data_IF_964578462795
#
_entry.id   IF_964578462795
#
_cell.length_a   1.000
_cell.length_b   1.000
_cell.length_c   1.000
_cell.angle_alpha   90.00
_cell.angle_beta   90.00
_cell.angle_gamma   90.00
#
_symmetry.space_group_name_H-M   'P 1'
#
loop_
_entity.id
_entity.type
_entity.pdbx_description
1 polymer ?
#
# COMPACT_ATOMS: atom_id res chain seq x y z
N UNK A 1 -8.78 2.27 -19.06
CA UNK A 1 -8.86 3.50 -18.12
C UNK A 1 -7.97 2.85 -17.16
N UNK A 2 -6.72 3.52 -16.84
CA UNK A 2 -5.58 3.20 -16.09
C UNK A 2 -6.05 4.16 -14.70
N UNK A 3 -5.67 3.08 -13.73
CA UNK A 3 -5.54 3.87 -12.12
C UNK A 3 -4.64 3.92 -11.50
N UNK A 4 -4.31 4.99 -10.58
CA UNK A 4 -3.08 5.11 -9.90
C UNK A 4 -3.68 4.83 -9.02
N UNK A 5 -2.92 4.13 -7.75
CA UNK A 5 -3.30 4.23 -6.02
C UNK A 5 -2.17 4.63 -5.40
N UNK A 6 -2.20 5.90 -5.07
CA UNK A 6 -1.12 6.57 -4.39
C UNK A 6 -1.68 6.79 -3.04
N UNK A 7 -0.70 6.39 -2.06
CA UNK A 7 -0.57 6.39 -0.59
C UNK A 7 0.12 5.57 0.21
N UNK A 8 -0.62 4.67 1.24
CA UNK A 8 -0.27 3.40 2.11
C UNK A 8 -0.22 2.26 1.88
N UNK A 9 0.53 2.02 2.53
CA UNK A 9 0.46 0.46 2.25
C UNK A 9 0.80 -0.09 3.79
N UNK A 10 0.60 -1.72 4.57
CA UNK A 10 1.24 -2.30 5.74
C UNK A 10 0.61 -3.64 5.31
N UNK A 11 1.64 -4.33 6.64
CA UNK A 11 0.98 -5.73 6.94
C UNK A 11 0.04 -5.22 8.14
N UNK A 12 -1.05 -6.25 8.11
CA UNK A 12 -1.98 -6.29 8.75
C UNK A 12 -1.29 -7.99 9.20
N UNK A 13 -1.12 -7.96 10.67
CA UNK A 13 -0.61 -8.81 11.30
C UNK A 13 -1.40 -8.96 12.73
N UNK A 14 -2.17 -10.41 12.38
CA UNK A 14 -2.80 -11.14 13.09
C UNK A 14 -2.35 -12.11 14.45
N UNK A 15 -1.75 -11.79 15.23
CA UNK A 15 -0.84 -12.69 16.31
C UNK A 15 -1.13 -13.64 16.90
N UNK A 16 -2.41 -13.58 17.23
CA UNK A 16 -3.03 -15.01 17.78
C UNK A 16 -3.52 -16.11 16.69
N UNK A 17 -3.86 -15.48 15.69
CA UNK A 17 -3.66 -16.45 14.92
C UNK A 17 -2.72 -17.05 14.11
N UNK A 18 -1.37 -16.26 14.16
CA UNK A 18 -0.22 -16.43 13.02
C UNK A 18 -0.69 -16.12 11.61
N UNK A 19 -1.21 -15.08 11.54
CA UNK A 19 -1.28 -14.83 10.09
C UNK A 19 -1.26 -13.58 9.95
N UNK A 20 -1.05 -13.09 8.50
CA UNK A 20 -0.10 -11.57 7.92
C UNK A 20 -1.10 -11.68 7.12
N UNK A 21 -1.34 -10.22 6.57
CA UNK A 21 -1.76 -10.25 5.25
C UNK A 21 -0.98 -9.08 4.74
N UNK A 22 -0.22 -8.95 3.08
CA UNK A 22 0.13 -6.99 2.57
C UNK A 22 -1.42 -6.67 2.49
N UNK A 23 -1.22 -5.22 3.08
CA UNK A 23 -2.95 -4.57 2.53
C UNK A 23 -2.06 -3.14 2.96
N UNK A 24 -3.52 -2.25 3.03
CA UNK A 24 -3.30 -0.53 3.05
C UNK A 24 -4.49 -0.32 1.70
N UNK A 25 -5.07 0.96 2.34
CA UNK A 25 -6.33 1.12 1.69
C UNK A 25 -6.06 1.23 -0.04
N UNK A 26 -5.22 1.89 -0.85
CA UNK A 26 -4.48 2.19 -2.16
C UNK A 26 -4.01 0.23 -2.58
N UNK A 27 -3.29 -0.27 -1.91
CA UNK A 27 -3.14 -1.66 -1.95
C UNK A 27 -4.37 -2.66 -2.52
N UNK A 28 -5.56 -2.86 -1.16
CA UNK A 28 -6.71 -3.36 -1.33
C UNK A 28 -7.29 -3.08 -2.66
N UNK A 29 -7.60 -1.67 -3.06
CA UNK A 29 -8.19 -0.98 -4.19
C UNK A 29 -7.72 -1.51 -5.40
N UNK A 30 -6.54 -1.31 -5.30
CA UNK A 30 -5.44 -1.83 -6.60
C UNK A 30 -5.57 -3.33 -6.88
N UNK A 31 -5.32 -3.99 -5.81
CA UNK A 31 -5.68 -5.65 -6.39
C UNK A 31 -7.43 -5.77 -6.47
N UNK A 32 -8.17 -5.35 -6.00
CA UNK A 32 -9.65 -5.53 -6.38
C UNK A 32 -9.72 -5.10 -7.79
N UNK A 33 -9.09 -3.89 -8.51
CA UNK A 33 -8.78 -3.07 -9.39
C UNK A 33 -8.86 -4.52 -10.54
N UNK A 34 -7.41 -4.92 -10.28
CA UNK A 34 -7.08 -5.58 -10.62
C UNK A 34 -8.10 -7.07 -11.55
N UNK A 35 -8.34 -7.72 -10.06
CA UNK A 35 -9.23 -8.98 -10.47
C UNK A 35 -10.85 -8.25 -11.06
N UNK A 36 -11.14 -7.17 -11.14
CA UNK A 36 -12.03 -6.64 -12.03
C UNK A 36 -12.09 -6.40 -13.21
N UNK A 37 -10.62 -7.00 -13.44
CA UNK A 37 -9.95 -6.56 -15.19
C UNK A 37 -9.91 -5.03 -15.33
N UNK A 38 -9.69 -4.03 -14.63
CA UNK A 38 -9.29 -2.69 -14.47
C UNK A 38 -7.85 -2.86 -14.33
N UNK A 39 -6.31 -2.19 -15.05
CA UNK A 39 -5.45 -2.12 -14.52
C UNK A 39 -5.40 -0.94 -14.06
N UNK A 40 -4.71 -1.17 -12.78
CA UNK A 40 -3.86 -0.74 -11.50
C UNK A 40 -2.54 -0.21 -11.51
N UNK A 41 -1.90 0.57 -10.75
CA UNK A 41 -0.67 0.88 -10.19
C UNK A 41 -1.03 1.52 -9.09
N UNK A 42 0.30 1.13 -8.43
CA UNK A 42 0.60 1.47 -6.68
C UNK A 42 1.54 1.90 -6.41
N UNK A 43 1.35 3.35 -6.02
CA UNK A 43 2.56 4.28 -5.43
C UNK A 43 2.47 4.55 -4.17
N UNK A 44 3.68 4.14 -3.81
CA UNK A 44 3.86 3.62 -2.07
C UNK A 44 5.47 3.51 -2.03
N UNK A 45 6.07 3.67 -0.67
CA UNK A 45 7.25 2.88 -0.28
C UNK A 45 6.92 2.22 0.84
N UNK A 46 7.65 0.31 0.69
CA UNK A 46 7.65 -0.33 1.38
C UNK A 46 9.04 -0.25 1.88
N UNK A 47 9.42 -1.13 3.32
CA UNK A 47 11.03 -0.97 3.65
C UNK A 47 11.83 -1.87 3.47
N UNK A 48 12.84 -1.97 3.80
CA UNK A 48 13.83 -2.83 3.50
C UNK A 48 13.97 -4.03 3.75
N UNK A 49 13.07 -4.75 4.48
CA UNK A 49 12.95 -5.88 5.23
C UNK A 49 12.07 -6.72 4.80
N UNK A 50 11.73 -7.88 4.90
CA UNK A 50 11.35 -9.51 4.80
C UNK A 50 9.86 -8.66 3.75
N UNK A 51 8.67 -8.17 5.12
CA UNK A 51 7.88 -7.81 4.91
C UNK A 51 7.67 -6.68 3.82
N UNK A 52 8.67 -6.08 3.72
CA UNK A 52 8.36 -5.30 1.96
C UNK A 52 8.58 -5.89 1.01
N UNK A 53 9.48 -6.74 1.15
CA UNK A 53 10.10 -8.05 0.06
C UNK A 53 8.65 -8.74 -0.20
N UNK A 54 8.06 -8.98 0.51
CA UNK A 54 6.72 -9.96 0.30
C UNK A 54 5.41 -9.46 -0.23
N UNK A 55 5.13 -7.92 0.02
CA UNK A 55 4.28 -7.32 -0.04
C UNK A 55 4.83 -6.73 -1.62
N UNK A 56 5.51 -6.51 -2.38
CA UNK A 56 6.34 -6.17 -3.33
C UNK A 56 5.84 -7.28 -4.40
N UNK A 57 6.20 -8.61 -4.24
CA UNK A 57 6.05 -10.19 -4.90
C UNK A 57 4.80 -10.30 -4.74
N UNK A 58 3.85 -10.06 -3.89
CA UNK A 58 2.51 -10.22 -3.59
C UNK A 58 2.03 -9.34 -4.63
N UNK A 59 2.38 -7.94 -4.69
CA UNK A 59 1.42 -7.19 -6.05
C UNK A 59 1.94 -7.71 -7.07
N UNK A 60 3.00 -8.00 -7.59
CA UNK A 60 3.37 -8.42 -8.95
C UNK A 60 2.79 -9.63 -9.19
N UNK A 61 2.39 -10.28 -8.63
CA UNK A 61 1.68 -12.04 -8.70
C UNK A 61 0.30 -11.57 -9.10
N UNK A 62 -0.43 -10.33 -8.28
CA UNK A 62 -1.46 -9.93 -8.72
C UNK A 62 -1.63 -9.35 -10.14
N UNK A 63 -0.39 -9.06 -10.41
CA UNK A 63 -0.36 -8.28 -11.87
C UNK A 63 -0.41 -7.01 -11.37
N UNK A 64 -0.63 -5.93 -10.76
CA UNK A 64 -0.38 -4.26 -10.60
C UNK A 64 0.85 -3.96 -10.55
N UNK A 65 0.82 -2.80 -11.62
CA UNK A 65 1.82 -2.21 -12.14
C UNK A 65 2.78 -1.44 -10.30
N UNK A 66 3.61 -2.06 -10.24
CA UNK A 66 4.36 -1.66 -9.07
C UNK A 66 5.68 -0.83 -9.85
N UNK A 67 5.69 -0.51 -10.79
CA UNK A 67 6.69 0.59 -10.91
C UNK A 67 7.70 1.60 -10.35
N UNK A 68 6.45 1.68 -9.50
CA UNK A 68 6.53 3.76 -8.87
C UNK A 68 6.60 2.45 -7.29
N UNK A 69 6.37 1.83 -6.51
CA UNK A 69 6.32 1.20 -5.75
C UNK A 69 8.01 1.02 -5.24
N UNK A 70 8.72 2.25 -4.54
CA UNK A 70 9.66 2.32 -4.02
C UNK A 70 10.31 1.53 -2.72
N UNK A 71 11.56 1.66 -2.59
CA UNK A 71 12.45 0.99 -0.86
C UNK A 71 12.96 1.87 -0.31
N UNK A 72 12.02 2.36 0.65
CA UNK A 72 12.81 3.08 1.85
C UNK A 72 14.06 2.40 3.01
N UNK A 73 15.13 2.73 2.84
CA UNK A 73 15.82 2.64 4.68
C UNK A 73 14.96 2.45 5.82
N UNK A 74 14.14 1.17 6.17
CA UNK A 74 13.72 0.85 7.65
C UNK A 74 12.74 -0.27 7.36
N UNK A 75 11.99 -0.39 8.40
CA UNK A 75 10.90 -1.51 8.32
C UNK A 75 9.61 -0.55 7.40
N UNK A 76 8.88 -2.35 6.60
CA UNK A 76 7.53 -2.08 6.01
C UNK A 76 6.56 -1.64 7.47
N UNK A 77 5.69 -0.87 6.85
CA UNK A 77 4.33 -0.37 8.21
C UNK A 77 3.87 -1.84 8.73
N UNK A 78 3.25 -1.58 9.70
CA UNK A 78 2.46 -2.87 10.17
C UNK A 78 1.38 -2.56 11.43
N UNK A 79 -0.02 -3.20 11.05
CA UNK A 79 -0.80 -2.69 12.07
C UNK A 79 -0.54 -3.95 12.67
N UNK A 80 -0.77 -4.32 14.42
CA UNK A 80 -0.93 -5.48 14.81
C UNK A 80 -2.49 -5.72 14.92
N UNK A 81 -3.12 -6.94 14.77
CA UNK A 81 -4.97 -6.78 14.77
C UNK A 81 -5.13 -8.24 15.77
N UNK A 82 -6.46 -7.61 15.87
CA UNK A 82 -6.64 -8.92 17.10
C UNK A 82 -8.52 -8.75 16.43
N UNK A 83 -9.18 -9.45 17.17
CA UNK A 83 -10.32 -10.18 17.04
C UNK A 83 -11.18 -10.67 18.40
N UNK A 84 -12.32 -9.32 18.34
CA UNK A 84 -13.38 -9.92 19.11
C UNK A 84 -14.65 -10.33 18.45
N UNK A 85 -15.31 -11.73 18.26
CA UNK A 85 -15.77 -12.28 17.91
C UNK A 85 -15.46 -12.36 16.04
N UNK A 86 -16.20 -11.81 15.33
CA UNK A 86 -16.22 -11.21 14.38
C UNK A 86 -16.19 -10.28 13.68
N UNK A 87 -15.69 -9.39 15.09
CA UNK A 87 -14.96 -7.73 14.48
C UNK A 87 -13.60 -7.93 14.69
N UNK A 88 -12.74 -6.89 13.58
CA UNK A 88 -11.96 -6.41 13.34
C UNK A 88 -11.53 -5.31 14.62
N UNK A 89 -10.63 -5.41 15.47
CA UNK A 89 -9.78 -4.67 16.27
C UNK A 89 -8.70 -4.24 15.63
N UNK A 90 -8.36 -2.72 15.32
CA UNK A 90 -7.04 -2.25 15.18
C UNK A 90 -6.11 -1.64 16.16
N UNK A 91 -4.85 -2.40 16.28
CA UNK A 91 -4.25 -2.70 17.37
C UNK A 91 -2.76 -1.19 17.44
N UNK A 92 -1.98 -1.90 17.91
CA UNK A 92 -0.59 -0.86 17.76
C UNK A 92 -0.22 -0.88 16.38
N UNK A 93 -0.01 0.14 15.95
CA UNK A 93 0.68 0.90 14.46
C UNK A 93 2.17 1.18 14.61
N UNK A 94 2.49 0.23 13.76
CA UNK A 94 4.14 0.87 13.30
C UNK A 94 4.05 1.54 11.78
N UNK A 95 4.70 2.55 11.92
CA UNK A 95 4.36 3.47 10.82
C UNK A 95 5.64 2.97 9.78
N UNK A 96 6.09 3.02 10.12
CA UNK A 96 7.82 2.68 9.71
C UNK A 96 8.04 3.81 8.64
N UNK A 97 8.46 3.20 7.46
CA UNK A 97 9.00 4.00 6.18
C UNK A 97 7.80 5.06 5.96
N UNK A 98 6.44 4.91 6.38
CA UNK A 98 5.64 5.70 6.05
C UNK A 98 5.64 6.73 6.75
N UNK A 99 6.31 6.79 7.83
CA UNK A 99 6.37 7.93 8.74
C UNK A 99 6.92 9.32 7.85
N UNK A 100 7.86 8.88 7.26
CA UNK A 100 8.70 9.44 6.48
C UNK A 100 8.44 10.23 4.86
N UNK A 101 7.33 9.18 4.69
CA UNK A 101 6.81 8.74 3.11
C UNK A 101 7.09 10.38 2.50
N UNK A 102 7.46 10.43 0.74
CA UNK A 102 7.49 11.38 0.27
C UNK A 102 7.28 11.02 -1.14
N UNK A 103 5.99 11.91 -1.90
CA UNK A 103 6.30 11.19 -3.33
C UNK A 103 6.83 12.29 -3.78
N UNK A 104 7.72 12.27 -4.81
CA UNK A 104 8.40 13.03 -5.76
C UNK A 104 7.71 13.29 -6.61
N UNK A 105 8.38 14.30 -7.95
CA UNK A 105 7.96 14.90 -9.01
C UNK A 105 7.64 13.77 -10.39
N UNK A 106 8.59 12.44 -10.19
CA UNK A 106 8.51 11.76 -10.94
C UNK A 106 7.19 10.68 -10.56
N UNK A 107 6.56 10.47 -9.43
CA UNK A 107 5.16 9.72 -8.54
C UNK A 107 4.23 10.63 -9.23
N UNK A 108 4.06 11.87 -8.96
CA UNK A 108 3.31 12.84 -9.30
C UNK A 108 3.15 12.81 -11.06
N UNK A 109 3.85 12.83 -11.62
CA UNK A 109 3.99 13.07 -12.98
C UNK A 109 3.35 11.42 -13.53
N UNK A 110 4.07 10.43 -13.40
CA UNK A 110 3.12 9.24 -13.38
C UNK A 110 1.91 8.85 -12.95
N UNK A 111 1.40 9.43 -11.76
CA UNK A 111 0.15 9.72 -11.41
C UNK A 111 -0.90 10.43 -12.41
N UNK A 112 0.04 11.63 -12.75
CA UNK A 112 -0.98 12.33 -14.02
C UNK A 112 -1.34 11.86 -15.08
N UNK A 113 -0.43 10.85 -15.20
CA UNK A 113 -0.58 10.14 -16.70
C UNK A 113 -1.87 8.63 -16.77
N UNK A 114 -2.49 9.19 -15.58
CA UNK A 114 -3.29 8.23 -15.33
C UNK A 114 -4.63 8.39 -15.71
N UNK A 115 -6.09 7.91 -15.99
CA UNK A 115 -7.32 8.45 -16.19
C UNK A 115 -8.28 8.77 -14.38
N UNK A 116 -7.73 8.15 -13.92
CA UNK A 116 -8.12 8.15 -12.42
C UNK A 116 -6.90 8.04 -11.32
N UNK A 117 -7.32 8.90 -9.88
CA UNK A 117 -5.87 8.99 -8.68
C UNK A 117 -7.09 8.25 -7.74
N UNK A 118 -6.74 7.62 -7.28
CA UNK A 118 -6.81 6.71 -5.37
C UNK A 118 -6.53 6.92 -4.76
N UNK A 119 -6.87 7.67 -4.00
CA UNK A 119 -5.79 8.05 -2.13
C UNK A 119 -6.82 7.69 -1.11
N UNK A 120 -6.21 7.52 0.16
CA UNK A 120 -6.86 7.38 1.43
C UNK A 120 -6.48 8.71 2.12
N UNK A 121 -7.05 9.22 3.27
CA UNK A 121 -6.54 9.80 4.25
C UNK A 121 -5.36 9.68 4.66
N UNK A 122 -4.61 8.35 5.32
CA UNK A 122 -3.93 7.90 5.74
C UNK A 122 -2.57 7.72 4.41
N UNK A 123 -2.77 7.73 3.16
CA UNK A 123 -1.68 7.71 2.59
C UNK A 123 -0.78 8.72 2.52
N UNK A 124 -0.79 10.16 3.07
CA UNK A 124 -0.05 11.34 2.64
C UNK A 124 0.29 11.50 1.72
N UNK A 125 -0.90 11.63 0.29
CA UNK A 125 -0.66 11.91 -0.43
C UNK A 125 -1.38 13.43 -0.64
N UNK A 126 -2.42 14.02 0.18
CA UNK A 126 -3.00 14.65 -0.31
C UNK A 126 -2.36 16.21 -0.79
N UNK A 127 -0.92 16.31 -0.32
CA UNK A 127 -0.49 17.93 -0.79
C UNK A 127 0.35 17.73 -2.06
N UNK A 128 0.11 16.36 -2.73
CA UNK A 128 0.86 16.00 -4.30
C UNK A 128 -0.24 15.31 -4.88
N UNK A 129 -1.36 15.56 -4.90
CA UNK A 129 -2.85 15.38 -5.72
C UNK A 129 -2.66 16.32 -6.91
N UNK A 130 -2.74 15.58 -8.43
CA UNK A 130 -2.53 16.12 -9.32
C UNK A 130 -3.94 16.98 -9.62
#
# INVERSE_FOLDING_TARGET
MKIACIGDNCIDFYQRLDRRYPTGNIVDTAVNLIKLGTPASVISTTGNDANGVWMRNALAKEGVDISHLKIGSGPTAITYMDMNGTDRIHGEYIEGVLETIVFDEEDIAFASDHDLVHTALWGKADPVLP
#
